data_IF_263475788047
#
_entry.id   IF_263475788047
#
_cell.length_a   1.000
_cell.length_b   1.000
_cell.length_c   1.000
_cell.angle_alpha   90.00
_cell.angle_beta   90.00
_cell.angle_gamma   90.00
#
_symmetry.space_group_name_H-M   'P 1'
#
loop_
_entity.id
_entity.type
_entity.pdbx_description
1 polymer ?
#
# COMPACT_ATOMS: atom_id res chain seq x y z
N UNK A 1 30.39 -52.59 -35.93
CA UNK A 1 29.17 -52.40 -35.54
C UNK A 1 28.65 -51.57 -35.28
N UNK A 2 27.63 -51.33 -36.05
CA UNK A 2 27.27 -49.72 -36.46
C UNK A 2 26.09 -49.52 -35.57
N UNK A 3 26.08 -48.55 -34.51
CA UNK A 3 24.50 -48.41 -33.55
C UNK A 3 24.19 -47.11 -34.26
N UNK A 4 23.23 -47.69 -34.94
CA UNK A 4 22.06 -46.35 -35.32
C UNK A 4 21.35 -45.81 -34.46
N UNK A 5 21.06 -45.04 -33.97
CA UNK A 5 20.54 -44.41 -32.71
C UNK A 5 19.45 -44.95 -33.39
N UNK A 6 17.97 -45.64 -33.01
CA UNK A 6 16.45 -45.29 -33.27
C UNK A 6 16.54 -43.98 -32.58
N UNK A 7 15.70 -42.54 -33.30
CA UNK A 7 14.87 -41.82 -32.50
C UNK A 7 14.03 -42.07 -33.15
N UNK A 8 12.98 -42.21 -31.95
CA UNK A 8 11.85 -42.57 -31.64
C UNK A 8 11.16 -41.95 -32.52
N UNK A 9 10.14 -42.34 -33.65
CA UNK A 9 9.25 -41.47 -34.43
C UNK A 9 8.38 -40.76 -33.42
N UNK A 10 8.21 -40.02 -32.68
CA UNK A 10 6.88 -39.47 -32.17
C UNK A 10 5.92 -39.19 -32.95
N UNK A 11 4.78 -39.83 -33.46
CA UNK A 11 3.84 -39.55 -34.70
C UNK A 11 3.55 -38.08 -34.18
N UNK A 12 3.45 -37.62 -35.85
CA UNK A 12 2.93 -35.96 -35.97
C UNK A 12 1.50 -35.21 -35.20
N UNK A 13 0.52 -36.10 -34.64
CA UNK A 13 -0.66 -35.68 -34.17
C UNK A 13 0.33 -36.23 -32.06
N UNK A 14 1.20 -36.15 -31.69
CA UNK A 14 1.73 -36.25 -30.72
C UNK A 14 2.56 -35.03 -30.36
N UNK A 15 3.35 -34.68 -31.38
CA UNK A 15 3.97 -33.43 -31.55
C UNK A 15 3.49 -32.10 -31.24
N UNK A 16 1.99 -32.33 -32.24
CA UNK A 16 1.32 -31.02 -32.47
C UNK A 16 0.28 -31.13 -30.88
N UNK A 17 0.59 -32.01 -30.07
CA UNK A 17 0.03 -31.91 -28.84
C UNK A 17 0.88 -31.91 -27.57
N UNK A 18 1.63 -32.16 -27.61
CA UNK A 18 3.08 -31.55 -26.50
C UNK A 18 3.56 -30.08 -26.93
N UNK A 19 3.33 -29.73 -28.44
CA UNK A 19 3.69 -28.50 -28.31
C UNK A 19 2.84 -27.17 -27.67
N UNK A 20 1.27 -27.70 -28.24
CA UNK A 20 -0.27 -27.01 -27.39
C UNK A 20 0.02 -26.81 -25.84
N UNK A 21 0.28 -28.32 -25.55
CA UNK A 21 0.54 -27.80 -24.13
C UNK A 21 1.67 -27.22 -23.61
N UNK A 22 2.67 -27.06 -23.99
CA UNK A 22 3.58 -26.48 -23.55
C UNK A 22 3.18 -24.56 -23.78
N UNK A 23 2.61 -24.73 -24.74
CA UNK A 23 2.04 -23.23 -25.28
C UNK A 23 1.40 -22.74 -24.11
N UNK A 24 0.32 -23.72 -23.80
CA UNK A 24 -0.75 -22.95 -22.67
C UNK A 24 -0.33 -23.08 -21.46
N UNK A 25 0.35 -24.38 -21.02
CA UNK A 25 1.24 -24.14 -19.53
C UNK A 25 2.34 -22.80 -19.26
N UNK A 26 2.97 -22.38 -20.46
CA UNK A 26 3.47 -21.35 -21.00
C UNK A 26 2.62 -19.70 -20.19
N UNK A 27 1.54 -20.09 -21.36
CA UNK A 27 0.44 -18.39 -21.43
C UNK A 27 -0.49 -19.07 -19.86
N UNK A 28 -0.45 -19.93 -19.41
CA UNK A 28 -1.05 -19.73 -17.93
C UNK A 28 -0.48 -19.24 -17.05
N UNK A 29 0.73 -19.36 -17.29
CA UNK A 29 2.26 -18.77 -15.95
C UNK A 29 2.03 -17.84 -16.05
N UNK A 30 2.15 -16.84 -17.65
CA UNK A 30 2.32 -15.78 -17.61
C UNK A 30 1.38 -14.73 -17.17
N UNK A 31 0.00 -15.54 -17.12
CA UNK A 31 -1.33 -15.10 -16.71
C UNK A 31 -1.02 -14.55 -15.06
N UNK A 32 -0.67 -15.87 -14.27
CA UNK A 32 -0.39 -15.90 -12.75
C UNK A 32 0.68 -15.01 -12.53
N UNK A 33 1.15 -14.68 -13.34
CA UNK A 33 2.18 -13.61 -12.49
C UNK A 33 1.73 -12.40 -12.82
N UNK A 34 0.83 -11.99 -13.90
CA UNK A 34 -0.24 -10.89 -13.88
C UNK A 34 -1.05 -11.18 -12.53
N UNK A 35 -1.62 -11.23 -12.28
CA UNK A 35 -2.82 -11.34 -11.60
C UNK A 35 -2.21 -11.58 -10.55
N UNK A 36 -1.10 -11.83 -9.77
CA UNK A 36 0.07 -12.25 -8.93
C UNK A 36 0.35 -10.26 -8.55
N UNK A 37 0.60 -9.68 -9.55
CA UNK A 37 1.11 -8.31 -9.96
C UNK A 37 0.09 -7.59 -9.54
N UNK A 38 -1.40 -7.55 -10.08
CA UNK A 38 -2.72 -6.89 -9.99
C UNK A 38 -2.77 -7.00 -8.81
N UNK A 39 -2.66 -7.86 -7.91
CA UNK A 39 -3.21 -8.30 -6.43
C UNK A 39 -2.19 -7.28 -5.63
N UNK A 40 -1.03 -7.14 -5.69
CA UNK A 40 -0.43 -6.35 -4.99
C UNK A 40 -0.14 -4.99 -5.43
N UNK A 41 -0.54 -4.59 -6.35
CA UNK A 41 -0.89 -3.29 -7.44
C UNK A 41 -2.10 -2.65 -6.46
N UNK A 42 -3.09 -3.32 -6.20
CA UNK A 42 -4.14 -2.95 -5.80
C UNK A 42 -4.10 -2.74 -4.13
N UNK A 43 -3.60 -4.03 -3.81
CA UNK A 43 -3.54 -3.68 -2.18
C UNK A 43 -2.61 -2.30 -1.94
N UNK A 44 -1.38 -2.50 -2.31
CA UNK A 44 -0.32 -1.41 -1.99
C UNK A 44 -0.93 0.05 -2.20
N UNK A 45 -1.78 0.37 -3.51
CA UNK A 45 -1.80 1.71 -3.77
C UNK A 45 -3.08 1.49 -3.42
N UNK A 46 -3.98 0.62 -3.10
CA UNK A 46 -5.19 1.11 -2.22
C UNK A 46 -5.20 1.81 -0.84
N UNK A 47 -3.93 1.32 -0.49
CA UNK A 47 -3.67 1.25 1.54
C UNK A 47 -2.99 2.58 1.47
N UNK A 48 -2.25 2.59 0.14
CA UNK A 48 -1.54 3.99 0.08
C UNK A 48 -2.37 5.76 0.28
N UNK A 49 -3.43 5.19 -0.67
CA UNK A 49 -4.13 5.83 -0.83
C UNK A 49 -5.45 6.05 0.46
N UNK A 50 -5.85 5.29 0.86
CA UNK A 50 -6.53 5.45 2.31
C UNK A 50 -5.65 6.11 3.47
N UNK A 51 -4.39 5.14 3.59
CA UNK A 51 -3.30 6.15 4.70
C UNK A 51 -3.41 7.18 4.23
N UNK A 52 -2.78 8.63 2.93
CA UNK A 52 -2.91 9.44 2.95
C UNK A 52 -3.85 10.47 3.09
N UNK A 53 -4.96 9.63 2.57
CA UNK A 53 -6.43 10.34 3.14
C UNK A 53 -6.54 10.48 4.45
N UNK A 54 -6.35 9.47 5.09
CA UNK A 54 -6.34 8.92 6.61
C UNK A 54 -5.90 10.61 7.51
N UNK A 55 -4.67 11.09 6.78
CA UNK A 55 -3.54 12.43 7.39
C UNK A 55 -4.81 13.46 7.22
N UNK A 56 -5.73 13.32 6.59
CA UNK A 56 -6.71 14.88 6.73
C UNK A 56 -8.06 14.80 7.90
N UNK A 57 -7.99 13.59 8.90
CA UNK A 57 -8.88 13.43 9.67
C UNK A 57 -8.35 13.62 11.18
N UNK A 58 -9.91 14.42 11.46
CA UNK A 58 -9.41 15.09 12.94
C UNK A 58 -10.65 14.78 13.25
N UNK A 59 -10.74 14.52 14.70
CA UNK A 59 -12.17 14.57 15.94
C UNK A 59 -12.26 15.93 16.21
N UNK A 60 -13.87 16.04 15.81
CA UNK A 60 -14.65 17.08 16.61
C UNK A 60 -15.50 16.81 17.41
N UNK A 61 -15.42 17.44 18.44
CA UNK A 61 -16.07 17.60 19.96
C UNK A 61 -17.39 18.11 19.33
N UNK A 62 -18.92 17.40 19.11
CA UNK A 62 -19.78 18.15 18.80
C UNK A 62 -20.80 17.51 19.69
N UNK A 63 -21.90 18.59 20.29
CA UNK A 63 -22.52 18.76 21.44
C UNK A 63 -24.30 17.81 20.78
N UNK A 64 -24.19 16.67 21.41
CA UNK A 64 -25.55 16.38 21.07
C UNK A 64 -26.35 16.02 21.59
N UNK A 65 -27.73 15.43 21.94
CA UNK A 65 -28.72 15.46 23.18
C UNK A 65 -27.93 13.95 23.53
N UNK A 66 -28.25 13.80 24.73
CA UNK A 66 -27.76 12.16 25.32
C UNK A 66 -28.85 11.62 25.08
N UNK A 67 -29.19 10.15 24.46
CA UNK A 67 -29.89 9.40 23.96
C UNK A 67 -30.50 8.18 25.22
N UNK A 68 -31.89 8.23 25.15
CA UNK A 68 -32.41 7.23 26.34
C UNK A 68 -32.22 6.01 25.80
N UNK A 69 -31.59 5.20 26.69
CA UNK A 69 -31.43 3.51 25.95
C UNK A 69 -32.41 2.48 25.93
N UNK A 70 -33.80 3.32 26.73
CA UNK A 70 -35.19 2.84 26.79
C UNK A 70 -36.29 3.33 25.87
N UNK A 71 -36.20 4.68 25.59
CA UNK A 71 -37.19 4.97 24.65
C UNK A 71 -36.18 5.37 22.84
N UNK A 72 -34.91 5.81 23.22
CA UNK A 72 -34.14 6.23 21.98
C UNK A 72 -34.39 7.55 21.15
N UNK A 73 -35.14 8.14 22.03
CA UNK A 73 -35.10 9.56 22.03
C UNK A 73 -34.37 10.63 22.81
N UNK A 74 -33.73 11.86 22.30
CA UNK A 74 -32.87 12.88 23.26
C UNK A 74 -33.70 12.72 25.11
N UNK A 75 -32.72 12.87 26.01
CA UNK A 75 -33.19 12.69 27.15
C UNK A 75 -34.07 14.33 27.43
N UNK A 76 -35.05 14.09 28.12
CA UNK A 76 -35.93 14.46 28.72
C UNK A 76 -35.09 15.88 29.31
N UNK A 77 -34.09 15.49 30.40
CA UNK A 77 -32.98 16.32 31.05
C UNK A 77 -32.60 17.63 30.00
N UNK A 78 -32.82 17.14 28.46
CA UNK A 78 -31.58 17.91 27.83
C UNK A 78 -30.58 17.71 27.99
N UNK A 79 -30.16 17.09 28.51
CA UNK A 79 -28.48 16.77 28.40
C UNK A 79 -27.26 16.73 27.11
N UNK A 80 -26.74 17.95 27.31
CA UNK A 80 -25.61 17.93 25.97
C UNK A 80 -24.83 17.20 26.39
N UNK A 81 -24.25 15.83 25.69
CA UNK A 81 -22.62 14.97 25.46
C UNK A 81 -22.02 15.16 24.16
N UNK A 82 -20.78 15.86 24.53
CA UNK A 82 -19.96 15.54 23.41
C UNK A 82 -19.12 14.59 23.31
N UNK A 83 -20.10 14.42 22.06
CA UNK A 83 -19.20 13.10 21.05
C UNK A 83 -18.17 13.49 20.21
N UNK A 84 -17.44 12.96 19.98
CA UNK A 84 -16.31 13.03 18.96
C UNK A 84 -16.78 12.36 17.92
N UNK A 85 -16.80 13.46 16.72
CA UNK A 85 -16.97 12.31 15.30
C UNK A 85 -16.17 12.80 14.96
N UNK A 86 -15.64 11.96 14.00
CA UNK A 86 -14.26 11.98 12.86
C UNK A 86 -14.67 12.50 11.80
N UNK A 87 -13.95 13.87 11.26
CA UNK A 87 -14.24 14.82 10.34
C UNK A 87 -12.93 14.74 9.38
N UNK A 88 -13.29 14.83 8.14
CA UNK A 88 -12.65 15.23 6.72
C UNK A 88 -12.39 16.11 6.63
N UNK A 89 -11.16 16.77 6.52
CA UNK A 89 -11.37 18.05 6.05
C UNK A 89 -9.69 18.67 5.70
N UNK A 90 -9.28 19.65 4.58
CA UNK A 90 -7.88 19.74 3.91
C UNK A 90 -7.12 20.55 5.32
N UNK A 91 -7.92 21.75 5.91
CA UNK A 91 -7.53 22.21 6.97
C UNK A 91 -6.90 20.79 8.41
N UNK A 92 -7.41 19.81 8.12
CA UNK A 92 -7.35 18.41 9.36
C UNK A 92 -5.65 18.44 9.12
N UNK A 93 -5.33 18.96 7.94
CA UNK A 93 -3.65 18.14 7.35
C UNK A 93 -2.66 17.92 8.64
N UNK A 94 -2.37 16.44 8.64
CA UNK A 94 -1.55 16.30 9.71
C UNK A 94 -0.48 15.08 9.66
N UNK A 95 0.36 14.90 8.57
CA UNK A 95 1.36 14.25 8.33
C UNK A 95 2.04 13.11 9.36
N UNK A 96 2.51 13.89 10.59
CA UNK A 96 2.72 12.98 11.96
C UNK A 96 1.88 13.81 12.72
N UNK A 97 0.98 12.27 13.67
CA UNK A 97 -0.02 12.59 14.74
C UNK A 97 0.91 13.44 15.90
N UNK A 98 0.25 14.34 16.46
CA UNK A 98 0.71 15.26 17.74
C UNK A 98 1.51 14.39 18.66
N UNK A 99 0.72 12.74 18.81
CA UNK A 99 1.58 12.14 19.89
C UNK A 99 2.43 12.09 19.67
N UNK A 100 2.79 11.37 18.51
CA UNK A 100 4.32 11.02 17.67
C UNK A 100 5.02 12.46 17.73
N UNK A 101 4.79 13.39 17.15
CA UNK A 101 5.47 14.69 17.24
C UNK A 101 6.77 15.17 18.22
N UNK A 102 6.32 14.95 19.19
CA UNK A 102 6.27 15.23 20.69
C UNK A 102 7.23 14.53 21.10
N UNK A 103 7.49 12.71 20.52
CA UNK A 103 8.43 11.93 21.24
C UNK A 103 9.29 12.31 19.87
N UNK A 104 9.46 12.18 18.82
CA UNK A 104 9.99 12.55 17.96
C UNK A 104 11.25 14.14 17.98
N UNK A 105 10.48 14.91 18.85
CA UNK A 105 11.15 16.54 18.80
C UNK A 105 12.16 16.35 20.16
N UNK A 106 11.52 15.21 21.05
CA UNK A 106 12.83 14.94 21.76
C UNK A 106 14.03 13.74 21.78
N UNK A 107 14.10 13.75 20.80
CA UNK A 107 14.78 12.13 19.74
C UNK A 107 16.07 13.28 19.12
N UNK A 108 17.52 12.72 19.91
CA UNK A 108 18.68 13.59 19.82
C UNK A 108 19.17 13.06 18.28
N UNK A 109 18.93 11.98 17.61
CA UNK A 109 19.44 11.68 16.35
C UNK A 109 18.15 12.06 15.51
N UNK A 110 17.13 12.23 15.60
CA UNK A 110 16.12 12.72 14.82
C UNK A 110 15.96 13.91 14.16
N UNK A 111 16.25 14.40 12.72
CA UNK A 111 16.79 15.90 12.25
C UNK A 111 15.52 16.75 12.03
N UNK A 112 15.34 17.74 12.82
CA UNK A 112 14.55 18.84 12.57
C UNK A 112 13.61 19.05 11.01
N UNK A 113 14.39 18.92 10.16
CA UNK A 113 14.10 19.38 8.91
C UNK A 113 13.65 18.22 8.63
N UNK A 114 13.68 16.55 8.97
CA UNK A 114 12.78 15.71 8.47
C UNK A 114 11.38 15.67 9.16
N UNK A 115 11.14 16.13 10.20
CA UNK A 115 10.10 15.96 10.76
C UNK A 115 9.08 17.33 10.16
N UNK A 116 9.86 18.34 9.72
CA UNK A 116 9.12 19.25 9.02
C UNK A 116 8.40 18.73 7.54
N UNK A 117 9.55 18.13 6.68
CA UNK A 117 9.28 17.33 5.19
C UNK A 117 8.70 16.19 5.55
N UNK A 118 8.42 15.68 6.10
CA UNK A 118 7.53 14.59 6.74
C UNK A 118 5.96 14.39 7.27
N UNK A 119 5.95 15.76 8.01
CA UNK A 119 4.73 16.54 8.58
C UNK A 119 4.01 17.15 7.22
N UNK A 120 4.74 17.84 5.97
CA UNK A 120 4.39 18.40 5.19
C UNK A 120 3.90 17.25 3.98
N UNK A 121 4.65 16.39 3.48
CA UNK A 121 4.71 15.55 2.61
C UNK A 121 3.72 14.34 2.44
N UNK A 122 4.01 13.61 3.84
CA UNK A 122 3.21 12.24 3.79
C UNK A 122 2.35 11.66 3.93
N UNK A 123 1.61 12.80 3.65
CA UNK A 123 0.18 12.68 2.97
C UNK A 123 -0.43 12.79 1.60
N UNK A 124 0.20 13.57 0.91
CA UNK A 124 0.59 13.73 0.00
C UNK A 124 1.26 13.20 -0.97
N UNK A 125 2.11 12.91 -0.61
CA UNK A 125 3.32 11.61 -1.23
C UNK A 125 2.29 10.01 -1.53
N UNK A 126 1.80 9.92 -0.40
CA UNK A 126 0.75 8.53 -0.61
C UNK A 126 -0.26 8.56 -1.21
N UNK A 127 -1.05 9.70 -1.17
CA UNK A 127 -2.25 9.49 -2.30
C UNK A 127 -1.54 9.47 -3.25
N UNK A 128 -0.48 10.37 -3.80
CA UNK A 128 0.00 10.51 -5.02
C UNK A 128 0.31 9.52 -5.54
N UNK A 129 1.26 8.62 -4.70
CA UNK A 129 1.87 7.26 -5.56
C UNK A 129 0.78 6.39 -5.30
N UNK A 130 -0.16 6.44 -4.50
CA UNK A 130 -0.87 5.58 -4.15
C UNK A 130 -2.22 5.32 -5.74
N UNK A 131 -2.44 6.47 -5.56
CA UNK A 131 -3.25 7.01 -7.69
C UNK A 131 -2.37 6.52 -8.46
N UNK A 132 -1.41 6.77 -8.64
CA UNK A 132 0.06 6.08 -9.46
C UNK A 132 0.16 4.94 -9.50
N UNK A 133 -0.01 4.55 -9.06
CA UNK A 133 -0.43 2.64 -8.63
C UNK A 133 -1.25 2.10 -9.12
N UNK A 134 -2.04 2.98 -8.35
CA UNK A 134 -3.57 2.31 -8.89
C UNK A 134 -4.12 2.55 -10.46
N UNK A 135 -3.61 3.22 -11.38
CA UNK A 135 -3.65 3.79 -12.28
C UNK A 135 -2.71 3.22 -13.16
N UNK A 136 -1.86 2.77 -12.76
CA UNK A 136 -0.39 2.44 -13.06
C UNK A 136 0.37 3.31 -14.64
N UNK A 137 0.23 4.39 -14.01
CA UNK A 137 1.24 5.60 -14.18
C UNK A 137 2.82 5.03 -13.74
N UNK A 138 3.80 5.04 -14.57
CA UNK A 138 5.17 5.07 -13.93
C UNK A 138 5.53 3.96 -12.53
N UNK A 139 4.48 2.61 -12.68
CA UNK A 139 4.38 1.99 -11.39
C UNK A 139 6.06 1.42 -10.97
N UNK A 140 7.14 1.30 -11.58
CA UNK A 140 8.80 1.23 -11.05
C UNK A 140 8.49 2.29 -10.14
N UNK A 141 8.20 3.64 -10.42
CA UNK A 141 8.86 4.87 -9.85
C UNK A 141 8.00 5.33 -8.27
N UNK A 142 6.57 4.70 -8.74
CA UNK A 142 5.71 4.76 -7.57
C UNK A 142 6.13 3.61 -6.38
N UNK A 143 6.66 2.25 -6.81
CA UNK A 143 6.89 1.39 -5.71
C UNK A 143 8.06 2.06 -5.06
N UNK A 144 9.38 2.20 -6.16
CA UNK A 144 10.17 3.01 -5.42
C UNK A 144 10.68 4.28 -4.36
N UNK A 145 9.47 4.87 -4.73
CA UNK A 145 9.19 6.15 -3.65
C UNK A 145 8.51 5.37 -2.46
N UNK A 146 7.30 4.50 -2.77
CA UNK A 146 6.88 4.28 -2.03
C UNK A 146 7.19 3.04 -0.80
N UNK A 147 8.72 2.72 -1.16
CA UNK A 147 9.75 1.38 -1.00
C UNK A 147 10.96 2.68 0.04
N UNK A 148 11.00 3.48 -0.46
CA UNK A 148 11.96 4.78 0.37
C UNK A 148 10.96 5.26 1.60
N UNK A 149 9.64 5.55 1.29
CA UNK A 149 8.74 6.16 2.16
C UNK A 149 8.80 5.20 3.80
N UNK A 150 8.89 3.94 2.93
CA UNK A 150 8.58 2.67 4.44
C UNK A 150 9.48 2.70 4.63
N UNK A 151 10.66 2.61 4.46
CA UNK A 151 12.36 2.61 5.13
C UNK A 151 12.56 3.79 5.77
N UNK A 152 11.94 4.80 5.63
CA UNK A 152 12.75 5.97 5.90
C UNK A 152 11.11 6.29 7.55
N UNK A 153 9.80 5.50 7.44
CA UNK A 153 8.90 5.47 8.65
C UNK A 153 9.65 4.38 9.37
N UNK A 154 10.30 3.12 8.61
CA UNK A 154 10.89 2.21 9.40
C UNK A 154 11.92 2.63 10.85
N UNK A 155 12.82 4.04 9.91
CA UNK A 155 13.64 4.38 11.18
C UNK A 155 12.85 5.25 11.35
N UNK A 156 12.29 6.18 11.40
CA UNK A 156 11.50 6.53 12.79
C UNK A 156 10.82 5.96 13.73
N UNK A 157 9.71 4.89 13.22
CA UNK A 157 9.49 4.04 14.44
C UNK A 157 10.31 3.55 15.07
N UNK A 158 11.44 3.20 14.62
CA UNK A 158 12.71 2.36 15.58
C UNK A 158 13.11 3.49 16.49
N UNK A 159 13.24 4.88 16.15
CA UNK A 159 14.16 5.72 16.45
C UNK A 159 13.19 6.19 17.92
N UNK A 160 11.59 5.48 17.81
CA UNK A 160 10.44 6.25 19.20
C UNK A 160 9.87 4.96 19.90
N UNK A 161 11.15 4.02 19.47
CA UNK A 161 10.89 1.96 19.66
C UNK A 161 9.15 2.22 19.89
N UNK A 162 8.27 1.71 18.47
CA UNK A 162 7.56 1.70 18.48
C UNK A 162 7.73 0.40 16.94
N UNK A 163 8.23 -0.65 18.25
CA UNK A 163 8.46 -2.07 17.35
C UNK A 163 7.51 -2.65 16.56
N UNK A 164 6.22 -2.63 17.14
CA UNK A 164 4.92 -3.25 16.42
C UNK A 164 4.59 -2.38 15.05
N UNK A 165 4.92 -1.08 14.93
CA UNK A 165 4.59 -0.77 13.95
C UNK A 165 5.86 -0.64 12.89
N UNK A 166 7.48 -0.93 13.62
CA UNK A 166 8.35 -1.37 12.51
C UNK A 166 7.71 -3.08 11.96
N UNK A 167 7.57 -3.88 12.43
CA UNK A 167 7.21 -4.99 12.09
C UNK A 167 5.90 -5.00 10.80
N UNK A 168 4.76 -4.35 10.91
CA UNK A 168 3.76 -4.05 10.23
C UNK A 168 4.79 -3.06 9.26
N UNK A 169 5.33 -2.06 9.25
CA UNK A 169 5.97 -1.70 7.97
C UNK A 169 6.98 -2.65 7.14
N UNK A 170 7.50 -3.45 7.93
CA UNK A 170 8.40 -4.43 7.29
C UNK A 170 7.71 -5.46 6.21
N UNK A 171 6.50 -5.73 6.71
CA UNK A 171 5.15 -6.69 5.22
C UNK A 171 5.32 -5.84 4.54
N UNK A 172 4.79 -4.31 4.56
CA UNK A 172 4.74 -3.94 3.35
C UNK A 172 5.95 -3.80 2.34
N UNK A 173 7.39 -3.69 3.17
CA UNK A 173 8.63 -3.32 2.76
C UNK A 173 8.75 -4.60 1.59
N UNK A 174 8.56 -5.74 1.70
CA UNK A 174 7.94 -6.90 1.71
C UNK A 174 7.71 -7.25 0.38
N UNK A 175 6.48 -6.87 0.63
CA UNK A 175 5.13 -6.61 -0.36
C UNK A 175 5.21 -5.79 -1.55
N UNK A 176 6.34 -4.84 -0.96
CA UNK A 176 6.70 -3.49 -2.35
C UNK A 176 8.00 -4.47 -2.84
N UNK A 177 8.84 -5.04 -2.51
CA UNK A 177 9.60 -6.04 -3.32
C UNK A 177 9.45 -7.12 -4.13
N UNK A 178 8.41 -7.73 -3.62
CA UNK A 178 7.43 -8.63 -4.55
C UNK A 178 7.09 -8.01 -5.83
N UNK A 179 6.71 -7.20 -5.20
CA UNK A 179 5.78 -6.06 -6.32
C UNK A 179 6.74 -5.55 -7.58
N UNK A 180 7.61 -4.62 -7.00
CA UNK A 180 8.93 -4.73 -8.09
C UNK A 180 9.99 -6.16 -9.06
N UNK A 181 9.65 -7.10 -8.47
CA UNK A 181 9.98 -8.15 -8.94
C UNK A 181 9.12 -8.53 -9.70
N UNK A 182 8.04 -8.53 -9.79
CA UNK A 182 6.47 -8.81 -10.62
C UNK A 182 6.56 -7.70 -11.74
N UNK A 183 7.30 -6.37 -11.47
CA UNK A 183 6.54 -5.37 -12.28
C UNK A 183 7.04 -5.53 -13.99
N UNK A 184 8.06 -6.67 -13.86
CA UNK A 184 7.75 -6.78 -15.54
C UNK A 184 7.10 -7.55 -16.27
N UNK A 185 6.70 -8.03 -15.43
CA UNK A 185 5.32 -8.72 -16.04
C UNK A 185 3.72 -7.99 -15.93
N UNK A 186 4.22 -6.88 -15.46
CA UNK A 186 3.29 -5.41 -15.52
C UNK A 186 2.70 -5.46 -17.40
N UNK A 187 1.43 -6.03 -17.78
CA UNK A 187 0.70 -6.00 -19.10
C UNK A 187 -0.10 -4.76 -19.27
N UNK A 188 -0.48 -4.49 -18.06
CA UNK A 188 -1.72 -2.72 -18.19
C UNK A 188 -0.73 -2.18 -17.66
N UNK A 189 0.25 -1.39 -18.13
CA UNK A 189 1.13 -0.44 -18.07
C UNK A 189 0.61 1.01 -18.63
N UNK A 190 -0.02 1.85 -18.22
CA UNK A 190 -0.39 3.46 -19.34
C UNK A 190 0.84 3.44 -20.11
N UNK A 191 2.01 3.95 -19.23
CA UNK A 191 3.43 4.64 -19.77
C UNK A 191 4.08 2.89 -20.06
N UNK A 192 4.38 2.25 -21.40
CA UNK A 192 5.04 1.36 -21.08
C UNK A 192 6.78 1.38 -21.57
N UNK A 193 6.91 2.55 -21.54
CA UNK A 193 8.23 3.07 -21.32
C UNK A 193 9.07 3.17 -20.06
N UNK A 194 8.40 2.90 -18.81
CA UNK A 194 8.81 3.40 -17.41
C UNK A 194 8.38 2.66 -16.11
#
# INVERSE_FOLDING_TARGET
MNKSAVEPEIANGQRTNLSQLNLDSGRTAQWDYTLAFWGLRLWLGARALFVGIQKYAAYKSVAMPLIDPATGQPDASGVMVNVNVKSYALANYAGIPVGLRDKFAHEPLFPKFALVAFDKLLGPAFILTGLMLIIGLGTRVSLLVQGLLFVALTVGLVLIDQNDGVAYLGIHILLVAAAFVLARHNRFAVLKKW
#
